data_IF_441814096218
#
_entry.id   IF_441814096218
#
_cell.length_a   1.000
_cell.length_b   1.000
_cell.length_c   1.000
_cell.angle_alpha   90.00
_cell.angle_beta   90.00
_cell.angle_gamma   90.00
#
_symmetry.space_group_name_H-M   'P 1'
#
loop_
_entity.id
_entity.type
_entity.pdbx_description
1 polymer ?
#
# COMPACT_ATOMS: atom_id res chain seq x y z
N UNK A 1 21.47 -3.13 -8.01
CA UNK A 1 21.27 -2.05 -7.51
C UNK A 1 19.65 -1.93 -8.19
N UNK A 2 18.62 -1.50 -7.78
CA UNK A 2 17.47 -1.18 -8.30
C UNK A 2 16.94 0.20 -7.47
N UNK A 3 17.20 1.07 -8.46
CA UNK A 3 17.07 2.83 -8.53
C UNK A 3 15.17 2.70 -7.91
N UNK A 4 14.80 2.67 -6.67
CA UNK A 4 13.59 3.20 -6.26
C UNK A 4 13.76 4.58 -6.45
N UNK A 5 13.04 5.29 -7.26
CA UNK A 5 12.94 6.34 -7.29
C UNK A 5 12.17 7.20 -5.99
N UNK A 6 12.78 7.66 -5.14
CA UNK A 6 12.91 8.19 -3.74
C UNK A 6 12.25 9.44 -4.19
N UNK A 7 11.14 10.15 -4.29
CA UNK A 7 9.75 11.22 -4.32
C UNK A 7 9.09 11.44 -5.18
N UNK A 8 7.92 10.81 -5.59
CA UNK A 8 6.86 11.33 -5.98
C UNK A 8 5.91 11.77 -4.84
N UNK A 9 5.97 12.81 -4.76
CA UNK A 9 5.00 13.35 -3.66
C UNK A 9 3.49 13.39 -3.60
N UNK A 10 2.83 12.85 -2.56
CA UNK A 10 2.06 11.86 -1.64
C UNK A 10 0.59 12.59 -2.06
N UNK A 11 0.45 13.84 -3.10
CA UNK A 11 -0.18 14.69 -3.79
C UNK A 11 -1.01 14.60 -5.16
N UNK A 12 -0.35 13.75 -6.17
CA UNK A 12 -0.35 13.33 -7.32
C UNK A 12 -0.61 11.99 -7.84
N UNK A 13 -0.46 11.02 -7.04
CA UNK A 13 -0.25 9.52 -7.22
C UNK A 13 -1.64 8.54 -6.62
N UNK A 14 -2.34 8.90 -6.97
CA UNK A 14 -3.79 8.03 -7.18
C UNK A 14 -3.69 6.43 -7.19
N UNK A 15 -2.53 6.16 -7.43
CA UNK A 15 -1.80 4.82 -7.25
C UNK A 15 -0.68 4.06 -6.98
N UNK A 16 -0.58 3.63 -5.75
CA UNK A 16 0.69 2.89 -5.11
C UNK A 16 1.01 1.84 -5.84
N UNK A 17 2.25 1.57 -6.00
CA UNK A 17 2.47 0.09 -6.45
C UNK A 17 2.66 -0.86 -5.00
N UNK A 18 2.55 -2.30 -5.50
CA UNK A 18 2.64 -3.11 -3.85
C UNK A 18 4.13 -2.59 -2.94
N UNK A 19 5.31 -2.08 -3.94
CA UNK A 19 6.62 -1.61 -2.63
C UNK A 19 5.85 -0.72 -2.31
N UNK A 20 5.10 0.36 -2.79
CA UNK A 20 5.22 1.43 -2.25
C UNK A 20 3.71 1.01 -1.04
N UNK A 21 3.09 0.53 -1.41
CA UNK A 21 1.83 0.35 -0.12
C UNK A 21 2.47 -0.54 1.32
N UNK A 22 3.77 -1.39 0.69
CA UNK A 22 4.07 -1.87 1.78
C UNK A 22 4.67 -1.11 2.78
N UNK A 23 5.94 -0.09 2.19
CA UNK A 23 6.45 0.76 2.76
C UNK A 23 5.82 1.79 3.49
N UNK A 24 4.44 2.35 2.70
CA UNK A 24 3.51 3.83 3.15
C UNK A 24 2.78 2.59 4.76
N UNK A 25 2.89 1.49 4.55
CA UNK A 25 1.88 0.74 5.84
C UNK A 25 2.42 0.04 6.43
N UNK A 26 4.64 0.13 6.85
CA UNK A 26 5.21 -0.77 7.44
C UNK A 26 4.87 -1.87 7.70
N UNK A 27 4.23 -2.78 6.37
CA UNK A 27 4.06 -3.98 6.58
C UNK A 27 4.62 -5.52 5.30
N UNK A 28 5.01 -6.02 5.65
CA UNK A 28 5.58 -7.23 5.43
C UNK A 28 4.67 -7.87 3.95
N UNK A 29 5.28 -8.15 2.38
CA UNK A 29 4.19 -8.70 1.44
C UNK A 29 3.65 -9.47 2.03
N UNK A 30 3.54 -10.41 2.98
CA UNK A 30 2.47 -11.56 3.03
C UNK A 30 1.64 -10.69 3.94
N UNK A 31 1.86 -9.89 4.34
CA UNK A 31 0.61 -9.24 5.48
C UNK A 31 -0.37 -8.61 4.06
N UNK A 32 0.15 -7.37 3.46
CA UNK A 32 -0.34 -6.86 2.28
C UNK A 32 -1.55 -8.37 1.28
N UNK A 33 -0.72 -8.98 1.03
CA UNK A 33 -1.35 -10.22 0.50
C UNK A 33 -2.73 -10.53 1.46
N UNK A 34 -2.74 -11.09 2.76
CA UNK A 34 -3.77 -11.21 3.51
C UNK A 34 -5.08 -10.42 3.73
N UNK A 35 -4.34 -8.51 3.53
CA UNK A 35 -5.39 -7.75 3.35
C UNK A 35 -6.19 -7.73 2.22
N UNK A 36 -5.31 -7.96 1.20
CA UNK A 36 -6.15 -8.53 -0.78
C UNK A 36 -6.65 -9.71 -0.84
N UNK A 37 -6.24 -10.77 0.21
CA UNK A 37 -7.55 -11.11 0.50
C UNK A 37 -8.25 -11.92 0.97
N UNK A 38 -8.44 -10.73 2.60
CA UNK A 38 -9.55 -10.42 2.99
C UNK A 38 -10.74 -9.24 2.28
N UNK A 39 -10.03 -9.16 1.28
CA UNK A 39 -10.82 -7.48 0.77
C UNK A 39 -10.75 -6.08 1.00
N UNK A 40 -9.55 -6.39 2.41
CA UNK A 40 -9.43 -4.75 2.93
C UNK A 40 -8.88 -3.60 2.12
N UNK A 41 -8.04 -4.51 1.18
CA UNK A 41 -7.59 -3.46 0.04
C UNK A 41 -7.68 -4.37 -1.24
N UNK A 42 -8.01 -3.35 -2.31
CA UNK A 42 -8.27 -3.79 -3.24
C UNK A 42 -7.51 -3.42 -4.71
N UNK A 43 -6.30 -4.82 -5.07
CA UNK A 43 -5.55 -4.09 -6.06
C UNK A 43 -6.17 -3.81 -7.85
N UNK A 44 -6.09 -2.78 -8.01
CA UNK A 44 -5.95 -2.66 -9.69
C UNK A 44 -5.50 -3.71 -10.28
N UNK A 45 -5.16 -4.54 -11.21
CA UNK A 45 -4.94 -4.91 -12.24
C UNK A 45 -4.35 -4.12 -13.55
N UNK A 46 -3.21 -3.98 -13.79
CA UNK A 46 -3.21 -3.16 -14.88
C UNK A 46 -3.13 -4.20 -15.90
N UNK A 47 -3.20 -4.33 -17.05
CA UNK A 47 -2.71 -5.00 -18.59
C UNK A 47 -1.80 -5.44 -18.52
N UNK A 48 -0.53 -4.66 -18.24
CA UNK A 48 0.83 -5.49 -17.92
C UNK A 48 0.80 -6.14 -17.16
N UNK A 49 0.13 -7.06 -15.91
CA UNK A 49 0.12 -7.52 -15.26
C UNK A 49 0.74 -7.38 -13.61
N UNK A 50 0.83 -5.84 -13.71
CA UNK A 50 1.43 -4.97 -12.28
C UNK A 50 -0.20 -4.72 -11.29
N UNK A 51 0.43 -4.88 -10.37
CA UNK A 51 -0.98 -4.41 -8.93
C UNK A 51 -0.67 -3.10 -8.74
N UNK A 52 -1.54 -2.21 -8.47
CA UNK A 52 -1.90 -1.03 -8.48
C UNK A 52 -2.74 -1.03 -7.33
N UNK A 53 -2.31 0.00 -6.00
CA UNK A 53 -3.25 0.12 -4.93
C UNK A 53 -3.55 1.58 -5.08
N UNK A 54 -5.16 1.72 -4.74
CA UNK A 54 -5.40 3.26 -4.19
C UNK A 54 -4.59 3.85 -3.52
N UNK A 55 -4.14 5.43 -3.34
CA UNK A 55 -3.66 5.61 -2.13
C UNK A 55 -4.95 5.56 -1.10
N UNK A 56 -5.44 6.27 -1.44
CA UNK A 56 -6.84 6.45 -0.28
C UNK A 56 -7.19 5.12 0.43
N UNK A 57 -7.27 4.43 -0.11
CA UNK A 57 -7.31 3.11 0.56
C UNK A 57 -6.20 2.46 1.42
N UNK A 58 -5.22 2.77 0.82
CA UNK A 58 -4.00 2.75 1.81
C UNK A 58 -4.11 3.44 3.27
N UNK A 59 -4.49 4.46 2.61
CA UNK A 59 -4.53 5.67 4.19
C UNK A 59 -5.78 5.55 4.93
N UNK A 60 -6.55 4.75 4.82
CA UNK A 60 -8.30 4.87 5.30
C UNK A 60 -7.43 3.58 6.00
N UNK A 61 -6.69 2.45 5.84
CA UNK A 61 -5.78 1.53 6.80
C UNK A 61 -5.04 2.15 7.48
N UNK A 62 -4.62 3.02 7.19
CA UNK A 62 -3.63 3.74 8.05
C UNK A 62 -4.36 4.45 9.56
N UNK A 63 -5.38 4.80 9.01
CA UNK A 63 -6.42 5.54 9.84
C UNK A 63 -7.25 4.81 10.59
N UNK A 64 -7.51 3.71 10.15
CA UNK A 64 -8.01 2.49 11.13
C UNK A 64 -7.07 1.89 11.74
N UNK A 65 -6.06 1.82 11.78
CA UNK A 65 -4.57 1.19 12.30
C UNK A 65 -4.23 1.54 13.01
N UNK A 66 -4.30 3.16 13.53
CA UNK A 66 -3.34 4.45 14.44
C UNK A 66 -4.49 3.88 15.52
N UNK A 67 -5.36 2.97 15.39
CA UNK A 67 -6.49 2.65 16.71
C UNK A 67 -5.66 0.82 17.48
N UNK A 68 -4.72 0.56 16.33
CA UNK A 68 -4.38 -0.59 16.71
C UNK A 68 -2.50 -0.27 16.76
N UNK A 69 -1.86 0.50 18.11
CA UNK A 69 -0.19 0.66 18.07
C UNK A 69 0.13 1.46 19.07
N UNK A 70 -0.66 1.57 20.50
CA UNK A 70 0.12 1.64 21.25
C UNK A 70 0.75 0.36 21.69
N UNK A 71 2.09 0.65 22.19
CA UNK A 71 2.70 -0.57 22.89
C UNK A 71 3.94 -0.79 21.79
N UNK A 72 5.19 0.05 21.95
CA UNK A 72 6.27 -0.52 21.62
C UNK A 72 7.54 0.49 22.93
#
# INVERSE_FOLDING_TARGET
MAIHDVHRSPRDATSLTPAEAMEALGISRSTLNRYVAAGVLEPRRLPSGHRRFDSQAVEAILARGESWGDES
#
